data_IF_296746308922
#
_entry.id   IF_296746308922
#
_cell.length_a   1.000
_cell.length_b   1.000
_cell.length_c   1.000
_cell.angle_alpha   90.00
_cell.angle_beta   90.00
_cell.angle_gamma   90.00
#
_symmetry.space_group_name_H-M   'P 1'
#
loop_
_entity.id
_entity.type
_entity.pdbx_description
1 polymer ?
#
# COMPACT_ATOMS: atom_id res chain seq x y z
N UNK A 1 6.68 3.11 -4.23
CA UNK A 1 7.59 2.32 -3.65
C UNK A 1 7.65 0.83 -3.48
N UNK A 2 8.30 0.16 -3.84
CA UNK A 2 8.55 -1.78 -3.56
C UNK A 2 9.58 -1.47 -2.61
N UNK A 3 9.47 -1.75 -1.53
CA UNK A 3 10.23 -1.85 -0.49
C UNK A 3 10.65 -3.15 -0.55
N UNK A 4 11.51 -4.11 -1.65
CA UNK A 4 12.36 -5.27 -1.89
C UNK A 4 13.80 -5.28 -2.01
N UNK A 5 14.29 -6.12 -1.58
CA UNK A 5 15.50 -6.67 -1.29
C UNK A 5 16.18 -6.80 -0.12
N UNK A 6 15.44 -6.39 1.31
CA UNK A 6 15.85 -6.46 2.51
C UNK A 6 16.42 -7.96 3.19
N UNK A 7 15.81 -8.47 2.81
CA UNK A 7 16.35 -10.29 2.90
C UNK A 7 18.03 -10.21 2.45
N UNK A 8 17.74 -9.99 1.51
CA UNK A 8 18.74 -10.36 0.23
C UNK A 8 20.10 -9.31 0.83
N UNK A 9 19.90 -8.09 1.24
CA UNK A 9 20.46 -7.18 1.77
C UNK A 9 21.40 -7.66 3.07
N UNK A 10 20.22 -8.05 4.59
CA UNK A 10 20.36 -8.09 5.45
C UNK A 10 21.71 -9.88 5.57
N UNK A 11 20.94 -10.78 4.44
CA UNK A 11 21.94 -12.16 4.24
C UNK A 11 23.70 -11.42 3.53
N UNK A 12 23.76 -10.53 3.09
CA UNK A 12 24.90 -10.19 2.31
C UNK A 12 26.05 -9.47 3.27
N UNK A 13 25.01 -9.03 4.54
CA UNK A 13 25.55 -8.17 5.94
C UNK A 13 26.20 -9.73 6.67
N UNK A 14 25.45 -10.61 6.63
CA UNK A 14 25.46 -11.06 7.65
C UNK A 14 24.37 -11.23 9.06
N UNK A 15 23.50 -10.87 8.48
CA UNK A 15 22.34 -10.40 9.73
C UNK A 15 20.97 -11.17 9.32
N UNK A 16 20.27 -11.69 10.26
CA UNK A 16 19.42 -11.91 9.97
C UNK A 16 18.14 -11.08 9.32
N UNK A 17 16.76 -12.19 9.08
CA UNK A 17 15.62 -11.21 7.97
C UNK A 17 15.13 -10.12 8.72
N UNK A 18 15.08 -10.08 10.21
CA UNK A 18 14.62 -9.32 10.55
C UNK A 18 15.09 -8.00 10.86
N UNK A 19 16.32 -7.84 10.94
CA UNK A 19 17.24 -6.96 11.02
C UNK A 19 17.38 -6.23 9.35
N UNK A 20 16.83 -6.88 8.05
CA UNK A 20 16.62 -6.33 6.81
C UNK A 20 15.78 -5.53 6.97
N UNK A 21 14.65 -5.97 7.56
CA UNK A 21 13.08 -5.54 7.26
C UNK A 21 13.06 -4.16 8.37
N UNK A 22 13.81 -4.35 9.76
CA UNK A 22 13.87 -3.07 10.54
C UNK A 22 14.62 -2.07 9.56
N UNK A 23 15.75 -2.41 8.94
CA UNK A 23 16.87 -1.09 8.51
C UNK A 23 16.19 -0.73 7.18
N UNK A 24 14.70 -1.32 6.74
CA UNK A 24 14.74 -0.83 5.38
C UNK A 24 13.18 -0.12 6.06
N UNK A 25 12.15 -0.27 7.23
CA UNK A 25 11.27 0.41 7.76
C UNK A 25 11.91 1.70 8.53
N UNK A 26 13.45 1.74 9.08
CA UNK A 26 13.41 2.93 9.69
C UNK A 26 14.39 4.08 8.46
N UNK A 27 14.49 3.59 7.08
CA UNK A 27 14.41 4.54 6.34
C UNK A 27 13.47 5.40 5.47
N UNK A 28 12.36 4.37 6.30
CA UNK A 28 11.14 5.55 5.54
C UNK A 28 10.52 6.94 6.28
N UNK A 29 11.21 7.55 7.14
CA UNK A 29 10.91 8.77 7.62
C UNK A 29 12.11 9.76 6.73
N UNK A 30 13.39 9.39 6.52
CA UNK A 30 13.81 9.70 6.00
C UNK A 30 13.51 10.02 4.11
N UNK A 31 13.24 9.01 3.84
CA UNK A 31 12.67 9.05 2.22
C UNK A 31 11.57 10.00 1.81
N UNK A 32 10.62 9.83 3.35
CA UNK A 32 9.34 10.47 3.23
C UNK A 32 9.76 11.85 3.23
N UNK A 33 10.94 12.62 3.99
CA UNK A 33 11.45 14.13 4.54
C UNK A 33 11.87 13.98 2.91
N UNK A 34 12.39 13.53 1.87
CA UNK A 34 13.07 13.73 0.61
C UNK A 34 12.10 14.02 -0.65
N UNK A 35 11.02 13.21 -0.62
CA UNK A 35 9.87 13.26 -1.22
C UNK A 35 8.70 14.50 -1.09
N UNK A 36 8.88 15.01 0.09
CA UNK A 36 8.17 16.49 0.89
C UNK A 36 8.76 17.62 0.40
N UNK A 37 10.83 17.60 0.29
CA UNK A 37 11.22 18.58 -0.05
C UNK A 37 11.05 19.04 -1.77
N UNK A 38 10.85 17.92 -2.50
CA UNK A 38 11.00 18.01 -3.91
C UNK A 38 9.56 17.96 -4.36
N UNK A 39 8.04 18.11 -3.47
CA UNK A 39 7.19 18.47 -3.80
C UNK A 39 6.27 17.33 -4.12
N UNK A 40 6.15 16.05 -3.77
CA UNK A 40 5.91 14.60 -4.12
C UNK A 40 4.57 15.37 -2.80
N UNK A 41 3.12 14.66 -3.90
CA UNK A 41 2.12 14.56 -3.13
C UNK A 41 1.56 13.68 -2.15
N UNK A 42 1.81 12.39 -3.33
CA UNK A 42 1.15 10.74 -2.65
C UNK A 42 2.68 10.03 -2.79
N UNK A 43 2.80 9.14 -2.04
CA UNK A 43 3.40 8.45 -1.18
C UNK A 43 2.85 6.59 -1.56
N UNK A 44 2.97 5.53 -2.15
CA UNK A 44 2.33 4.54 -1.84
C UNK A 44 3.88 3.64 -1.51
N UNK A 45 3.99 2.81 -0.04
CA UNK A 45 4.77 2.41 0.43
C UNK A 45 4.18 0.43 0.55
N UNK A 46 4.56 -0.19 -0.50
CA UNK A 46 4.53 -1.55 -0.52
C UNK A 46 5.33 -1.99 0.77
N UNK A 47 4.67 -2.44 1.89
CA UNK A 47 4.99 -2.70 2.39
C UNK A 47 4.42 -4.38 3.45
N UNK A 48 4.09 -5.03 2.38
CA UNK A 48 3.17 -6.46 2.80
C UNK A 48 2.58 -6.90 1.88
N UNK A 49 2.90 -7.87 0.94
CA UNK A 49 1.65 -8.60 -0.34
C UNK A 49 1.07 -9.40 0.65
N UNK A 50 0.13 -10.04 -0.79
CA UNK A 50 -1.21 -11.41 0.17
C UNK A 50 0.13 -12.64 0.03
N UNK A 51 1.01 -12.53 -0.40
CA UNK A 51 1.75 -13.93 -0.72
C UNK A 51 2.56 -14.03 0.26
N UNK A 52 3.27 -12.65 1.22
CA UNK A 52 4.06 -12.87 2.56
C UNK A 52 3.06 -13.11 3.43
N UNK A 53 1.72 -13.16 3.50
CA UNK A 53 0.98 -13.48 4.82
C UNK A 53 1.12 -15.15 4.95
N UNK A 54 1.45 -15.85 3.86
CA UNK A 54 1.97 -17.29 3.79
C UNK A 54 3.09 -17.25 4.50
N UNK A 55 4.09 -16.75 5.02
CA UNK A 55 5.31 -17.16 5.33
C UNK A 55 4.81 -17.66 6.53
N UNK A 56 5.99 -18.95 7.47
CA UNK A 56 5.87 -19.23 8.61
C UNK A 56 5.93 -18.35 9.77
N UNK A 57 5.33 -18.18 10.50
CA UNK A 57 4.83 -17.73 11.42
C UNK A 57 5.52 -16.63 12.40
N UNK A 58 6.88 -17.53 12.63
CA UNK A 58 8.37 -17.22 12.92
C UNK A 58 9.02 -15.86 12.11
N UNK A 59 8.40 -16.27 10.83
CA UNK A 59 9.02 -14.85 9.85
C UNK A 59 7.95 -13.70 9.85
N UNK A 60 6.47 -14.22 9.66
CA UNK A 60 5.83 -13.12 9.55
C UNK A 60 4.98 -12.08 10.79
N UNK A 61 5.45 -12.78 11.98
CA UNK A 61 5.02 -12.34 13.25
C UNK A 61 5.96 -10.85 13.54
N UNK A 62 7.34 -10.89 13.51
CA UNK A 62 8.28 -9.69 13.65
C UNK A 62 8.10 -8.96 12.39
N UNK A 63 7.57 -9.31 11.25
CA UNK A 63 7.42 -8.70 10.05
C UNK A 63 6.57 -7.41 10.31
N UNK A 64 5.24 -7.92 11.15
CA UNK A 64 4.00 -7.64 11.12
C UNK A 64 4.58 -6.54 12.17
N UNK A 65 5.50 -7.29 13.38
CA UNK A 65 5.70 -5.88 14.48
C UNK A 65 6.29 -5.14 14.02
N UNK A 66 7.04 -5.31 13.15
CA UNK A 66 7.75 -3.75 12.41
C UNK A 66 7.33 -2.98 11.41
N UNK A 67 5.81 -3.24 10.94
CA UNK A 67 5.02 -2.57 10.35
C UNK A 67 4.59 -1.60 11.03
N UNK A 68 4.09 -2.43 11.86
CA UNK A 68 2.99 -1.51 12.99
C UNK A 68 3.28 -0.39 14.02
N UNK A 69 4.94 -0.76 14.15
CA UNK A 69 6.08 0.11 14.25
C UNK A 69 6.17 1.38 13.84
N UNK A 70 6.43 0.97 12.51
CA UNK A 70 6.85 1.90 11.54
C UNK A 70 5.84 3.04 11.30
N UNK A 71 4.33 2.17 10.76
CA UNK A 71 3.32 3.14 10.88
C UNK A 71 2.59 4.21 11.90
N UNK A 72 2.25 3.33 12.86
CA UNK A 72 2.57 4.16 14.40
C UNK A 72 3.63 5.39 14.90
N UNK A 73 4.61 4.89 14.10
CA UNK A 73 5.57 5.93 14.58
C UNK A 73 5.55 6.96 13.38
N UNK A 74 5.15 6.68 12.05
CA UNK A 74 5.02 7.65 11.24
C UNK A 74 3.47 9.15 11.56
N UNK A 75 2.31 8.03 12.29
CA UNK A 75 1.59 8.51 12.57
C UNK A 75 1.83 9.76 14.02
N UNK A 76 2.53 9.53 15.00
CA UNK A 76 3.15 9.92 15.99
C UNK A 76 3.66 11.17 15.58
N UNK A 77 4.33 11.04 14.44
CA UNK A 77 4.81 12.44 13.78
C UNK A 77 3.98 13.65 13.62
N UNK A 78 2.84 13.10 13.86
CA UNK A 78 1.58 14.06 12.57
C UNK A 78 2.10 15.34 11.87
N UNK A 79 3.37 14.63 10.95
CA UNK A 79 4.05 15.15 9.97
C UNK A 79 3.28 14.88 8.68
N UNK A 80 2.46 13.85 8.55
CA UNK A 80 2.40 13.10 7.07
C UNK A 80 0.82 12.89 7.64
N UNK A 81 -0.52 12.67 6.76
CA UNK A 81 -1.62 11.89 6.23
C UNK A 81 -1.52 10.39 6.01
N UNK A 82 -1.62 9.49 7.18
CA UNK A 82 -0.93 7.64 6.67
C UNK A 82 -2.70 7.46 6.74
N UNK A 83 -2.48 6.49 5.27
CA UNK A 83 -3.70 5.75 4.40
C UNK A 83 -3.44 4.59 4.41
N UNK A 84 -4.20 3.74 4.99
CA UNK A 84 -3.50 1.96 5.25
C UNK A 84 -4.54 1.46 3.33
N UNK A 85 -3.83 0.91 2.55
CA UNK A 85 -4.50 0.38 1.11
C UNK A 85 -4.15 -1.31 1.37
N UNK A 86 -5.35 -1.98 0.99
CA UNK A 86 -4.60 -3.60 0.61
C UNK A 86 -6.68 -4.28 1.60
N UNK A 87 -5.79 -5.24 1.22
CA UNK A 87 -6.97 -6.02 2.24
C UNK A 87 -6.90 -6.02 3.57
N UNK A 88 -7.34 -5.20 4.67
CA UNK A 88 -7.13 -5.52 5.81
C UNK A 88 -7.91 -6.69 6.69
N UNK A 89 -8.46 -7.27 5.59
CA UNK A 89 -9.43 -8.48 6.60
C UNK A 89 -9.00 -9.74 6.38
N UNK A 90 -7.66 -9.39 5.72
CA UNK A 90 -7.01 -10.70 6.16
C UNK A 90 -5.76 -10.52 6.77
N UNK A 91 -5.50 -9.50 7.75
CA UNK A 91 -4.46 -9.32 8.78
C UNK A 91 -5.42 -9.55 10.37
N UNK A 92 -4.27 -10.27 11.43
CA UNK A 92 -4.69 -9.74 12.49
C UNK A 92 -5.41 -9.27 12.88
N UNK A 93 -6.80 -8.91 13.58
CA UNK A 93 -7.65 -7.82 13.72
C UNK A 93 -7.15 -6.64 14.89
N UNK A 94 -5.98 -6.94 15.48
CA UNK A 94 -4.95 -6.23 16.03
C UNK A 94 -4.22 -5.10 15.07
N UNK A 95 -3.67 -5.92 14.34
CA UNK A 95 -3.14 -5.48 13.43
C UNK A 95 -3.82 -4.10 12.51
N UNK A 96 -5.04 -4.49 11.57
CA UNK A 96 -6.18 -3.70 11.28
C UNK A 96 -6.31 -3.08 12.10
N UNK A 97 -7.03 -2.78 13.73
CA UNK A 97 -6.98 -1.94 14.37
C UNK A 97 -5.73 -0.99 14.34
N UNK A 98 -4.93 -1.17 14.93
CA UNK A 98 -3.75 -0.23 14.94
C UNK A 98 -3.77 0.81 13.70
N UNK A 99 -3.79 0.23 12.39
CA UNK A 99 -3.41 0.97 11.23
C UNK A 99 -4.82 1.97 11.04
N UNK A 100 -6.25 1.65 11.27
CA UNK A 100 -7.15 2.38 11.22
C UNK A 100 -7.06 3.66 12.00
N UNK A 101 -6.50 3.10 13.69
CA UNK A 101 -5.79 4.45 14.66
C UNK A 101 -5.35 5.23 14.21
N UNK A 102 -3.70 4.95 12.93
CA UNK A 102 -3.34 5.69 12.33
C UNK A 102 -3.65 6.35 10.99
N UNK A 103 -4.67 5.68 10.48
CA UNK A 103 -5.29 6.74 9.72
C UNK A 103 -6.13 7.89 10.55
N UNK A 104 -6.80 7.33 11.14
CA UNK A 104 -7.90 8.13 12.10
C UNK A 104 -7.18 9.41 12.45
N UNK A 105 -5.99 9.20 13.68
CA UNK A 105 -4.91 10.17 14.17
C UNK A 105 -4.21 11.48 12.86
N UNK A 106 -4.11 10.70 11.31
CA UNK A 106 -3.75 11.67 10.72
C UNK A 106 -4.27 12.04 9.83
N UNK A 107 -5.94 11.94 10.05
CA UNK A 107 -6.77 12.32 9.22
C UNK A 107 -6.62 13.59 8.31
N UNK A 108 -6.57 14.13 9.63
CA UNK A 108 -6.70 15.91 9.44
C UNK A 108 -5.58 16.57 8.59
N UNK A 109 -4.68 16.31 8.81
CA UNK A 109 -3.05 16.44 8.36
C UNK A 109 -3.41 16.62 6.16
N UNK A 110 -2.48 17.99 6.36
CA UNK A 110 -2.46 18.11 5.05
C UNK A 110 -1.07 18.23 4.70
N UNK A 111 -0.65 18.14 3.23
CA UNK A 111 0.79 17.68 2.38
C UNK A 111 0.97 16.55 2.56
N UNK A 112 1.98 15.84 2.53
CA UNK A 112 2.43 14.81 1.68
C UNK A 112 1.41 13.29 2.36
N UNK A 113 0.50 12.64 1.02
CA UNK A 113 -0.45 11.81 1.47
C UNK A 113 0.48 10.54 1.59
N UNK A 114 0.60 9.83 2.63
CA UNK A 114 1.80 8.28 3.04
C UNK A 114 0.61 7.06 2.81
N UNK A 115 0.51 6.38 1.52
CA UNK A 115 -0.22 5.39 1.58
C UNK A 115 0.56 4.04 2.00
N UNK A 116 -0.08 3.19 3.03
CA UNK A 116 1.27 2.30 3.60
C UNK A 116 -0.10 0.69 2.86
N UNK A 117 0.67 0.40 1.72
CA UNK A 117 -0.11 -0.82 1.39
C UNK A 117 0.76 -1.76 1.73
N UNK A 118 -0.39 -2.63 2.73
CA UNK A 118 -0.46 -4.05 3.78
C UNK A 118 -1.40 -5.15 2.97
N UNK A 119 -1.29 -6.25 2.94
CA UNK A 119 -2.29 -7.17 2.10
C UNK A 119 -2.65 -6.86 1.30
N UNK A 120 -1.65 -6.18 0.23
CA UNK A 120 -2.24 -5.30 -0.70
C UNK A 120 -1.15 -6.52 -1.52
N UNK A 121 -2.39 -6.62 -3.00
CA UNK A 121 -2.34 -6.98 -4.07
C UNK A 121 -2.71 -6.57 -5.14
N UNK A 122 -2.73 -5.89 -6.66
CA UNK A 122 -3.45 -5.59 -7.61
C UNK A 122 -4.28 -6.22 -8.34
N UNK A 123 -3.67 -7.47 -8.50
CA UNK A 123 -5.08 -8.25 -8.73
C UNK A 123 -6.57 -8.21 -7.94
N UNK A 124 -5.92 -8.25 -6.46
CA UNK A 124 -6.76 -8.47 -5.51
C UNK A 124 -8.32 -7.28 -5.91
N UNK A 125 -7.15 -6.14 -5.49
CA UNK A 125 -7.41 -4.93 -5.54
C UNK A 125 -8.86 -4.73 -7.02
N UNK A 126 -8.60 -4.71 -7.90
CA UNK A 126 -9.37 -4.62 -9.07
C UNK A 126 -10.42 -5.76 -9.10
N UNK A 127 -10.30 -7.20 -8.59
CA UNK A 127 -11.55 -7.86 -8.23
C UNK A 127 -12.59 -7.25 -6.82
N UNK A 128 -11.88 -6.83 -6.06
CA UNK A 128 -12.59 -5.89 -4.66
C UNK A 128 -13.32 -5.28 -5.50
N UNK A 129 -12.80 -3.87 -6.36
CA UNK A 129 -13.18 -2.65 -7.32
C UNK A 129 -14.40 -3.12 -7.68
N UNK A 130 -14.67 -3.95 -8.86
CA UNK A 130 -15.21 -5.13 -9.50
C UNK A 130 -16.34 -5.35 -8.79
N UNK A 131 -16.11 -6.09 -7.39
CA UNK A 131 -17.12 -6.50 -6.41
C UNK A 131 -17.67 -5.54 -6.50
N UNK A 132 -17.32 -4.50 -5.78
CA UNK A 132 -17.96 -2.87 -5.02
C UNK A 132 -18.83 -2.34 -6.23
N UNK A 133 -18.09 -2.20 -7.16
CA UNK A 133 -19.12 -1.35 -7.94
C UNK A 133 -20.59 -2.21 -8.53
N UNK A 134 -20.47 -3.73 -8.75
CA UNK A 134 -21.50 -4.37 -8.50
C UNK A 134 -22.26 -4.28 -6.86
N UNK A 135 -22.27 -4.41 -6.18
CA UNK A 135 -22.48 -4.36 -5.28
C UNK A 135 -23.47 -2.62 -5.22
N UNK A 136 -22.44 -1.72 -5.67
CA UNK A 136 -23.53 -0.41 -5.39
C UNK A 136 -24.32 -0.23 -6.47
N UNK A 137 -24.06 -0.57 -7.57
CA UNK A 137 -25.55 -0.21 -8.62
C UNK A 137 -26.48 -1.31 -8.66
N UNK A 138 -25.93 -2.94 -8.08
CA UNK A 138 -27.73 -3.24 -6.95
C UNK A 138 -28.24 -2.94 -6.40
N UNK A 139 -27.56 -2.43 -5.46
CA UNK A 139 -28.37 -1.25 -4.43
C UNK A 139 -29.04 -0.47 -5.04
N UNK A 140 -28.66 0.60 -6.22
CA UNK A 140 -29.60 1.26 -6.65
C UNK A 140 -30.23 1.20 -7.95
N UNK A 141 -30.50 -0.41 -7.61
CA UNK A 141 -31.54 -1.62 -8.62
C UNK A 141 -31.49 -0.99 -10.17
N UNK A 142 -29.95 -1.13 -10.63
CA UNK A 142 -29.63 -1.01 -11.93
C UNK A 142 -29.31 -2.28 -12.52
N UNK A 143 -29.74 -2.65 -13.40
CA UNK A 143 -29.67 -4.18 -13.92
C UNK A 143 -28.22 -4.28 -14.42
N UNK A 144 -27.87 -5.60 -14.61
CA UNK A 144 -26.53 -5.73 -15.44
C UNK A 144 -26.26 -5.89 -16.47
N UNK A 145 -27.55 -5.57 -17.49
CA UNK A 145 -27.72 -5.02 -19.01
C UNK A 145 -27.19 -3.64 -18.63
N UNK A 146 -28.03 -3.35 -18.21
CA UNK A 146 -27.57 -1.34 -18.10
C UNK A 146 -26.36 -0.96 -17.90
N UNK A 147 -25.63 -1.75 -16.38
CA UNK A 147 -24.73 -1.98 -16.08
C UNK A 147 -23.33 -1.89 -17.50
N UNK A 148 -23.75 -2.99 -17.70
CA UNK A 148 -22.72 -3.34 -19.01
C UNK A 148 -22.97 -2.04 -20.21
N UNK A 149 -23.82 -1.96 -20.31
CA UNK A 149 -23.92 -0.32 -21.21
C UNK A 149 -22.83 1.07 -20.83
N UNK A 150 -22.90 1.18 -19.71
CA UNK A 150 -22.46 2.05 -19.24
C UNK A 150 -21.26 2.03 -18.66
N UNK A 151 -20.78 0.82 -18.39
CA UNK A 151 -19.67 0.62 -17.97
C UNK A 151 -18.41 1.22 -18.66
N UNK A 152 -17.15 1.47 -17.85
CA UNK A 152 -16.04 2.54 -18.31
C UNK A 152 -15.44 2.43 -17.47
N UNK A 153 -13.18 2.63 -18.11
CA UNK A 153 -12.31 2.56 -17.19
C UNK A 153 -12.55 3.38 -15.85
N UNK A 154 -13.29 4.57 -15.78
CA UNK A 154 -13.21 5.28 -14.51
C UNK A 154 -14.72 4.92 -13.43
N UNK A 155 -15.29 4.17 -13.68
CA UNK A 155 -16.39 3.48 -12.52
C UNK A 155 -15.37 2.72 -11.82
N UNK A 156 -14.60 2.09 -12.64
CA UNK A 156 -13.45 0.84 -11.76
C UNK A 156 -12.74 1.86 -11.00
N UNK A 157 -11.78 2.65 -11.64
CA UNK A 157 -10.82 3.15 -10.93
C UNK A 157 -11.87 4.13 -9.49
N UNK A 158 -12.37 4.40 -9.53
CA UNK A 158 -13.81 4.53 -8.28
C UNK A 158 -13.69 3.82 -7.53
N UNK A 159 -13.64 2.72 -7.41
CA UNK A 159 -13.77 1.83 -6.49
C UNK A 159 -12.27 0.89 -6.03
N UNK A 160 -11.71 1.52 -6.68
CA UNK A 160 -10.22 0.81 -6.23
C UNK A 160 -9.82 1.83 -4.92
N UNK A 161 -8.50 1.12 -4.17
CA UNK A 161 -8.16 1.44 -3.18
C UNK A 161 -7.81 2.72 -2.85
N UNK A 162 -6.71 3.42 -3.90
CA UNK A 162 -6.45 4.70 -4.18
C UNK A 162 -7.70 5.43 -4.69
N UNK A 163 -8.93 5.32 -4.83
CA UNK A 163 -9.30 6.39 -5.42
C UNK A 163 -9.25 7.67 -5.05
N UNK A 164 -9.83 8.58 -5.58
CA UNK A 164 -9.14 10.11 -5.77
C UNK A 164 -7.88 10.68 -5.72
N UNK A 165 -7.21 9.73 -5.54
CA UNK A 165 -5.86 10.04 -5.61
C UNK A 165 -5.18 10.07 -7.49
N UNK A 166 -4.30 10.65 -7.74
CA UNK A 166 -3.27 10.75 -8.89
C UNK A 166 -2.60 9.36 -8.90
N UNK A 167 -3.03 8.69 -10.09
CA UNK A 167 -2.27 7.65 -10.56
C UNK A 167 -0.24 8.50 -10.43
N UNK A 168 0.47 6.62 -10.15
CA UNK A 168 1.78 7.82 -9.88
C UNK A 168 2.45 7.78 -11.43
N UNK A 169 3.61 8.79 -11.03
CA UNK A 169 3.98 9.40 -12.13
C UNK A 169 5.33 8.14 -12.30
N UNK A 170 6.00 7.56 -10.79
CA UNK A 170 7.55 7.11 -10.54
C UNK A 170 7.01 5.78 -10.25
N UNK A 171 7.44 5.04 -10.35
CA UNK A 171 7.47 3.30 -9.74
C UNK A 171 8.95 2.99 -9.12
N UNK A 172 9.20 2.88 -8.03
CA UNK A 172 10.81 2.80 -7.71
C UNK A 172 10.84 1.24 -7.08
N UNK A 173 11.49 0.50 -7.08
CA UNK A 173 11.92 -0.65 -6.72
C UNK A 173 13.23 -0.91 -6.28
N UNK A 174 13.20 -0.94 -4.93
CA UNK A 174 14.82 -0.43 -4.04
C UNK A 174 15.09 -2.34 -4.31
N UNK A 175 14.74 -2.97 -4.83
CA UNK A 175 15.77 -3.98 -5.06
C UNK A 175 16.64 -4.46 -6.70
N UNK A 176 16.12 -3.05 -7.20
CA UNK A 176 16.30 -2.86 -8.49
C UNK A 176 15.92 -3.59 -9.67
N UNK A 177 14.94 -4.62 -9.41
CA UNK A 177 13.99 -5.18 -10.35
C UNK A 177 13.19 -4.88 -10.99
N UNK A 178 12.83 -4.64 -12.53
CA UNK A 178 12.51 -3.95 -12.84
C UNK A 178 10.78 -5.35 -13.70
N UNK A 179 10.26 -4.62 -12.47
CA UNK A 179 8.90 -5.49 -12.63
C UNK A 179 7.91 -5.19 -11.54
N UNK A 180 6.50 -4.94 -11.60
CA UNK A 180 5.89 -4.58 -10.62
C UNK A 180 5.18 -5.74 -9.91
N UNK A 181 5.53 -6.96 -10.12
CA UNK A 181 5.22 -7.65 -9.14
C UNK A 181 3.85 -7.79 -8.57
N UNK A 182 2.64 -6.97 -9.08
CA UNK A 182 1.21 -7.06 -9.05
C UNK A 182 0.99 -5.49 -8.40
N UNK A 183 2.17 -4.56 -7.70
CA UNK A 183 2.00 -3.29 -7.16
C UNK A 183 1.23 -2.52 -7.88
N UNK A 184 0.16 -1.74 -7.82
CA UNK A 184 -0.38 -0.49 -8.39
C UNK A 184 -0.59 -0.94 -9.76
N UNK A 185 -1.25 -2.13 -10.42
CA UNK A 185 -1.63 -2.51 -11.93
C UNK A 185 -2.27 -1.71 -12.18
N UNK A 186 -3.42 -1.40 -12.14
CA UNK A 186 -4.20 -0.73 -12.62
C UNK A 186 -3.27 0.78 -13.10
N UNK A 187 -2.91 1.40 -11.68
CA UNK A 187 -3.03 2.49 -11.88
C UNK A 187 -1.23 3.26 -12.57
N UNK A 188 -0.44 2.13 -12.48
CA UNK A 188 0.80 1.92 -12.96
C UNK A 188 1.13 2.42 -14.25
N UNK A 189 -0.15 1.86 -15.13
CA UNK A 189 -0.08 2.01 -16.67
C UNK A 189 0.44 3.00 -17.53
N UNK A 190 0.67 4.37 -16.70
CA UNK A 190 1.77 4.81 -17.28
C UNK A 190 3.71 5.50 -16.56
N UNK A 191 2.95 5.02 -15.56
CA UNK A 191 4.45 5.07 -14.71
C UNK A 191 5.71 4.79 -15.26
N UNK A 192 6.96 5.88 -14.87
CA UNK A 192 8.09 5.73 -15.80
C UNK A 192 8.75 4.68 -13.98
N UNK A 193 9.76 3.76 -14.35
CA UNK A 193 9.68 2.68 -13.45
C UNK A 193 11.49 2.71 -13.29
N UNK A 194 12.28 2.63 -11.63
CA UNK A 194 13.46 2.73 -11.12
C UNK A 194 13.88 1.62 -10.25
#
# INVERSE_FOLDING_TARGET
VLMDGNRRWARAKGAGTRHGHQRGADKIPEFLGWCEEVGVEVVTLWMLSPDNLTRPPEELGPLIEIIEDAVSSLAATKRWRVHPVGALDLLPEATASRLKEAEEETRDITGLHVNVAIGYGGRREIADAVRSLLQEHSAKGTSIEELAEILDVEHIAQHLYTRGQPDPDLVIRTSGEQRLSGFLLWQSAHSEFY
#
